data_IF_002155537355
#
_entry.id   IF_002155537355
#
_cell.length_a   1.000
_cell.length_b   1.000
_cell.length_c   1.000
_cell.angle_alpha   90.00
_cell.angle_beta   90.00
_cell.angle_gamma   90.00
#
_symmetry.space_group_name_H-M   'P 1'
#
loop_
_entity.id
_entity.type
_entity.pdbx_description
1 polymer ?
#
# COMPACT_ATOMS: atom_id res chain seq x y z
N UNK A 1 -21.46 16.10 -5.64
CA UNK A 1 -20.79 16.03 -4.35
C UNK A 1 -19.33 15.19 -4.89
N UNK A 2 -17.98 15.34 -4.16
CA UNK A 2 -17.14 14.79 -3.94
C UNK A 2 -16.90 13.74 -3.86
N UNK A 3 -16.34 12.55 -4.69
CA UNK A 3 -15.98 11.33 -4.22
C UNK A 3 -14.69 11.14 -3.06
N UNK A 4 -14.94 10.65 -1.68
CA UNK A 4 -13.21 10.82 -0.72
C UNK A 4 -13.18 9.47 -0.53
N UNK A 5 -11.87 9.05 -0.93
CA UNK A 5 -11.52 7.31 -0.43
C UNK A 5 -11.39 6.96 1.32
N UNK A 6 -12.29 6.24 1.75
CA UNK A 6 -12.33 5.71 2.87
C UNK A 6 -11.29 5.72 3.75
N UNK A 7 -10.23 5.10 2.98
CA UNK A 7 -8.34 4.60 3.12
C UNK A 7 -8.00 4.76 1.81
N UNK A 8 -6.64 4.99 1.92
CA UNK A 8 -5.42 5.22 0.67
C UNK A 8 -4.74 3.88 1.42
N UNK A 9 -4.47 3.14 0.05
CA UNK A 9 -3.45 1.91 0.25
C UNK A 9 -2.39 2.47 -0.96
N UNK A 10 -1.44 2.84 0.03
CA UNK A 10 -0.05 2.95 -0.88
C UNK A 10 1.38 1.73 -1.14
N UNK A 11 1.80 1.35 -2.11
CA UNK A 11 2.70 0.25 -2.29
C UNK A 11 3.46 0.69 -2.90
N UNK A 12 4.82 1.00 -2.16
CA UNK A 12 6.15 1.32 -2.07
C UNK A 12 6.85 0.20 -2.93
N UNK A 13 6.80 0.67 -4.33
CA UNK A 13 8.11 -0.37 -5.60
C UNK A 13 7.52 -1.92 -5.66
N UNK A 14 6.24 -1.37 -6.04
CA UNK A 14 5.82 -3.18 -5.79
C UNK A 14 6.06 -4.08 -6.79
N UNK A 15 6.70 -5.16 -6.92
CA UNK A 15 7.41 -5.99 -7.72
C UNK A 15 6.68 -6.79 -8.82
N UNK A 16 5.62 -7.33 -8.04
CA UNK A 16 5.12 -8.63 -8.89
C UNK A 16 3.16 -8.08 -9.41
N UNK A 17 3.03 -7.88 -10.73
CA UNK A 17 2.04 -7.58 -10.78
C UNK A 17 0.80 -8.02 -10.50
N UNK A 18 0.65 -9.48 -10.20
CA UNK A 18 -0.57 -10.59 -9.95
C UNK A 18 -0.92 -9.44 -8.31
N UNK A 19 0.17 -9.59 -7.61
CA UNK A 19 -0.04 -8.76 -6.58
C UNK A 19 -0.85 -7.30 -5.80
N UNK A 20 -0.10 -7.12 -7.25
CA UNK A 20 -1.02 -5.52 -7.52
C UNK A 20 -2.19 -5.44 -7.75
N UNK A 21 -3.08 -6.08 -8.58
CA UNK A 21 -3.83 -6.29 -8.83
C UNK A 21 -4.99 -6.63 -7.99
N UNK A 22 -4.57 -7.73 -7.66
CA UNK A 22 -5.50 -8.04 -6.24
C UNK A 22 -5.23 -7.38 -4.97
N UNK A 23 -4.62 -6.71 -4.40
CA UNK A 23 -4.64 -5.34 -3.78
C UNK A 23 -5.64 -4.04 -4.15
N UNK A 24 -5.64 -4.18 -5.90
CA UNK A 24 -6.28 -3.06 -6.57
C UNK A 24 -8.29 -3.67 -6.41
N UNK A 25 -8.16 -4.74 -6.57
CA UNK A 25 -9.19 -5.36 -6.54
C UNK A 25 -10.01 -5.37 -5.05
N UNK A 26 -8.95 -5.87 -3.98
CA UNK A 26 -9.70 -5.18 -2.41
C UNK A 26 -10.06 -3.77 -2.89
N UNK A 27 -9.38 -2.69 -3.29
CA UNK A 27 -9.88 -1.41 -2.93
C UNK A 27 -11.03 -1.25 -3.47
N UNK A 28 -11.41 -1.58 -4.40
CA UNK A 28 -12.54 -1.23 -5.06
C UNK A 28 -13.53 -1.97 -4.44
N UNK A 29 -13.39 -3.50 -3.90
CA UNK A 29 -14.34 -3.78 -2.75
C UNK A 29 -14.87 -2.77 -1.89
N UNK A 30 -13.90 -2.28 -0.90
CA UNK A 30 -14.03 -1.05 0.52
C UNK A 30 -13.41 0.22 -0.07
N UNK A 31 -13.93 0.45 -1.10
CA UNK A 31 -14.19 2.04 -1.45
C UNK A 31 -12.51 2.50 -0.78
N UNK A 32 -11.26 2.31 -1.14
CA UNK A 32 -9.97 2.87 -0.85
C UNK A 32 -9.65 3.02 -2.48
N UNK A 33 -8.19 4.30 -2.54
CA UNK A 33 -7.95 4.63 -3.37
C UNK A 33 -6.41 3.92 -3.51
N UNK A 34 -5.83 3.24 -4.64
CA UNK A 34 -4.78 2.75 -4.68
C UNK A 34 -2.99 3.92 -5.41
N UNK A 35 -2.45 3.68 -4.55
CA UNK A 35 -1.43 4.91 -5.26
C UNK A 35 0.15 3.55 -5.78
N UNK A 36 0.78 3.84 -6.80
CA UNK A 36 1.99 3.03 -6.63
C UNK A 36 2.63 3.85 -7.01
N UNK A 37 3.82 3.70 -6.21
CA UNK A 37 5.27 4.33 -6.22
C UNK A 37 6.84 4.05 -6.85
N UNK A 38 6.76 4.53 -8.36
CA UNK A 38 7.39 3.93 -9.14
C UNK A 38 8.92 3.80 -8.34
N UNK A 39 10.45 3.15 -8.73
CA UNK A 39 10.07 2.35 -9.60
C UNK A 39 9.09 0.98 -9.18
N UNK A 40 8.68 0.71 -10.47
CA UNK A 40 7.42 -0.77 -10.76
C UNK A 40 8.35 -1.54 -11.39
N UNK A 41 8.06 -3.06 -10.67
CA UNK A 41 9.00 -4.22 -11.08
C UNK A 41 7.97 -4.71 -12.30
N UNK A 42 6.82 -4.06 -13.05
CA UNK A 42 6.31 -4.57 -14.16
C UNK A 42 5.67 -3.39 -14.77
N UNK A 43 5.25 -3.39 -15.87
CA UNK A 43 4.64 -2.17 -16.35
C UNK A 43 3.33 -2.04 -16.35
N UNK A 44 2.55 -1.21 -16.43
CA UNK A 44 1.33 -0.27 -16.01
C UNK A 44 0.37 -1.58 -16.65
N UNK A 45 0.79 -1.70 -18.15
CA UNK A 45 -0.14 -2.67 -19.38
C UNK A 45 0.09 -4.31 -19.19
N UNK A 46 1.03 -4.61 -18.03
CA UNK A 46 1.30 -6.24 -17.54
C UNK A 46 0.07 -6.75 -17.62
N UNK A 47 -0.31 -7.72 -18.31
CA UNK A 47 -1.48 -8.96 -18.49
C UNK A 47 -1.94 -9.44 -17.23
N UNK A 48 -0.82 -9.44 -16.50
CA UNK A 48 -1.30 -10.19 -14.86
C UNK A 48 -1.42 -9.70 -13.97
N UNK A 49 -1.21 -8.25 -14.21
CA UNK A 49 -1.75 -7.04 -13.69
C UNK A 49 -3.32 -6.99 -13.68
N UNK A 50 -3.42 -6.51 -15.05
CA UNK A 50 -5.28 -6.63 -15.72
C UNK A 50 -5.81 -8.25 -14.95
N UNK A 51 -5.07 -8.91 -14.95
CA UNK A 51 -5.97 -10.24 -14.84
C UNK A 51 -6.09 -10.15 -13.13
N UNK A 52 -5.43 -10.09 -12.71
CA UNK A 52 -6.19 -10.21 -11.37
C UNK A 52 -7.35 -9.28 -11.19
N UNK A 53 -6.94 -7.91 -11.40
CA UNK A 53 -8.00 -7.01 -11.17
C UNK A 53 -9.40 -6.87 -12.51
N UNK A 54 -9.59 -7.75 -13.25
CA UNK A 54 -9.96 -7.77 -14.42
C UNK A 54 -10.97 -7.04 -14.36
N UNK A 55 -12.10 -7.53 -13.20
CA UNK A 55 -13.73 -6.82 -13.34
C UNK A 55 -13.47 -5.76 -12.58
N UNK A 56 -12.30 -5.71 -11.77
CA UNK A 56 -12.59 -4.29 -10.85
C UNK A 56 -11.75 -3.10 -11.23
N UNK A 57 -10.77 -3.42 -12.28
CA UNK A 57 -9.52 -2.65 -12.51
C UNK A 57 -10.20 -1.00 -13.23
N UNK A 58 -11.38 -1.17 -14.12
CA UNK A 58 -11.77 -0.33 -14.69
C UNK A 58 -12.86 0.82 -13.73
N UNK A 59 -13.14 -0.15 -12.33
CA UNK A 59 -14.00 0.94 -11.00
C UNK A 59 -13.02 1.20 -10.33
N UNK A 60 -11.20 1.02 -10.60
CA UNK A 60 -10.71 1.14 -9.13
C UNK A 60 -10.15 2.81 -9.65
N UNK A 61 -10.18 3.32 -8.54
CA UNK A 61 -9.31 4.76 -8.55
C UNK A 61 -7.87 4.39 -7.88
N UNK A 62 -6.80 4.68 -8.53
CA UNK A 62 -5.49 4.85 -8.49
C UNK A 62 -4.93 5.86 -9.40
N UNK A 63 -3.79 5.68 -9.02
CA UNK A 63 -1.98 6.89 -9.45
C UNK A 63 -1.39 6.24 -9.21
N UNK A 64 -0.18 6.57 -10.22
CA UNK A 64 0.93 6.47 -10.02
C UNK A 64 1.80 7.60 -10.03
N UNK A 65 2.49 7.36 -8.94
CA UNK A 65 3.98 8.46 -8.42
C UNK A 65 5.24 8.26 -9.03
N UNK A 66 5.88 9.26 -9.55
CA UNK A 66 7.19 8.73 -10.01
C UNK A 66 8.06 8.18 -8.88
N UNK A 67 8.01 9.19 -7.61
CA UNK A 67 8.47 9.14 -6.37
C UNK A 67 8.36 8.93 -5.03
N UNK A 68 8.71 8.71 -4.08
CA UNK A 68 7.82 9.73 -2.51
C UNK A 68 7.82 10.78 -2.45
N UNK A 69 8.56 11.94 -2.59
CA UNK A 69 8.35 12.97 -2.90
C UNK A 69 6.70 13.47 -3.24
N UNK A 70 6.70 12.94 -4.30
CA UNK A 70 5.42 13.20 -5.04
C UNK A 70 4.36 12.66 -4.37
N UNK A 71 4.77 11.62 -3.45
CA UNK A 71 3.11 10.81 -2.53
C UNK A 71 3.15 11.17 -1.67
N UNK A 72 4.05 11.97 -0.77
CA UNK A 72 3.94 13.08 0.40
C UNK A 72 3.36 14.15 0.06
N UNK A 73 3.48 14.87 -1.06
CA UNK A 73 2.62 15.98 -1.62
C UNK A 73 1.41 16.08 -1.75
N UNK A 74 1.12 14.94 -2.08
CA UNK A 74 -0.62 14.24 -2.41
C UNK A 74 -1.26 14.08 -0.85
N UNK A 75 -0.34 13.32 -0.43
CA UNK A 75 -0.95 12.32 0.53
C UNK A 75 0.01 12.93 2.08
N UNK A 76 -0.07 14.02 3.20
CA UNK A 76 0.90 14.24 4.33
C UNK A 76 1.14 12.71 5.12
N UNK A 77 2.18 13.11 5.39
CA UNK A 77 2.56 11.54 6.24
C UNK A 77 2.08 11.77 7.74
N UNK A 78 1.30 12.99 7.90
CA UNK A 78 0.59 13.15 9.20
C UNK A 78 -0.40 11.54 9.17
N UNK A 79 -0.70 11.72 8.12
CA UNK A 79 -1.87 10.55 7.91
C UNK A 79 -1.43 9.16 7.83
N UNK A 80 -0.08 8.80 7.33
CA UNK A 80 0.51 7.67 7.05
C UNK A 80 0.72 6.40 8.09
N UNK A 81 0.45 5.07 7.80
CA UNK A 81 0.99 4.37 8.86
C UNK A 81 1.79 3.08 7.72
N UNK A 82 2.36 2.65 8.31
CA UNK A 82 3.65 1.84 7.43
C UNK A 82 3.80 0.28 8.16
N UNK A 83 3.32 -0.40 7.55
CA UNK A 83 3.62 -1.60 7.42
C UNK A 83 4.67 -2.53 7.17
N UNK A 84 5.10 -3.45 8.60
CA UNK A 84 6.41 -3.91 8.36
C UNK A 84 6.32 -5.15 9.09
N UNK A 85 7.01 -6.27 9.02
CA UNK A 85 7.19 -7.18 9.68
C UNK A 85 8.01 -7.24 10.91
N UNK A 86 8.75 -6.21 10.62
CA UNK A 86 9.88 -5.84 11.62
C UNK A 86 9.73 -4.34 12.60
N UNK A 87 8.30 -4.43 12.72
CA UNK A 87 7.55 -3.32 13.41
C UNK A 87 7.41 -3.91 14.76
N UNK A 88 7.15 -3.21 15.71
CA UNK A 88 6.76 -3.66 17.12
C UNK A 88 5.52 -3.61 17.71
N UNK A 89 4.99 -2.60 17.19
CA UNK A 89 3.50 -2.26 17.43
C UNK A 89 2.40 -3.00 16.46
N UNK A 90 1.28 -3.66 17.18
CA UNK A 90 0.57 -4.65 16.19
C UNK A 90 -0.56 -3.42 15.67
N UNK A 91 -0.67 -3.70 14.48
CA UNK A 91 -1.77 -3.15 13.54
C UNK A 91 -3.41 -3.14 14.74
N UNK A 92 -3.63 -3.89 15.39
CA UNK A 92 -5.02 -4.21 16.36
C UNK A 92 -4.95 -2.90 17.46
N UNK A 93 -3.62 -2.26 17.66
CA UNK A 93 -3.47 -1.41 18.58
C UNK A 93 -3.68 -0.10 18.54
N UNK A 94 -4.12 0.33 17.22
CA UNK A 94 -4.43 1.52 16.70
C UNK A 94 -6.23 2.07 16.11
N UNK A 95 -6.10 3.15 15.98
CA UNK A 95 -7.66 3.34 15.22
C UNK A 95 -7.03 3.97 14.08
N UNK A 96 -7.83 3.78 13.29
CA UNK A 96 -7.58 4.15 11.41
C UNK A 96 -8.31 5.23 11.53
N UNK A 97 -8.26 6.43 11.08
CA UNK A 97 -9.10 7.17 10.59
C UNK A 97 -9.31 7.09 9.18
N UNK A 98 -10.86 7.64 8.79
CA UNK A 98 -11.35 8.00 7.10
C UNK A 98 -9.82 9.09 7.03
N UNK A 99 -9.34 8.42 5.38
CA UNK A 99 -8.88 9.26 4.97
C UNK A 99 -7.10 8.92 5.38
N UNK A 100 -6.72 7.89 5.76
CA UNK A 100 -5.07 7.33 6.38
C UNK A 100 -4.94 6.87 5.15
N UNK A 101 -3.68 6.78 5.12
CA UNK A 101 -2.69 6.10 4.18
C UNK A 101 -2.03 4.55 4.79
N UNK A 102 -2.36 3.66 4.00
CA UNK A 102 -1.74 2.47 4.27
C UNK A 102 -0.27 2.34 3.34
N UNK A 103 0.78 1.94 4.36
CA UNK A 103 1.93 1.97 3.24
C UNK A 103 2.36 0.31 3.50
N UNK A 104 2.48 0.23 2.35
CA UNK A 104 3.31 -1.31 2.08
C UNK A 104 4.35 -1.48 1.12
N UNK A 105 5.35 -2.34 2.05
CA UNK A 105 7.13 -2.51 1.01
C UNK A 105 6.89 -3.38 -0.08
N UNK A 106 7.71 -3.33 -1.19
CA UNK A 106 7.94 -4.22 -2.22
C UNK A 106 7.95 -5.55 -1.18
N UNK A 107 7.52 -6.70 -2.34
CA UNK A 107 7.39 -7.93 -1.65
C UNK A 107 8.79 -8.70 -1.78
N UNK A 108 9.82 -8.43 -2.08
CA UNK A 108 11.12 -9.31 -1.84
C UNK A 108 11.74 -7.85 -0.81
N UNK A 109 11.65 -6.77 -0.61
CA UNK A 109 12.54 -5.94 0.04
C UNK A 109 11.81 -5.22 1.41
N UNK A 110 10.05 -5.27 1.36
CA UNK A 110 9.53 -4.51 2.48
C UNK A 110 9.84 -3.35 2.14
N UNK A 111 9.50 -2.60 2.82
CA UNK A 111 9.60 -0.66 3.49
C UNK A 111 11.49 -0.59 3.69
N UNK A 112 11.58 0.82 2.78
CA UNK A 112 13.36 1.09 3.64
C UNK A 112 13.64 0.76 5.14
N UNK A 113 14.63 0.02 4.96
CA UNK A 113 14.59 -0.19 6.45
C UNK A 113 14.57 1.06 7.72
N UNK A 114 15.35 2.11 7.21
CA UNK A 114 15.45 3.25 8.09
C UNK A 114 14.10 3.91 8.42
N UNK A 115 13.23 3.61 7.92
CA UNK A 115 11.91 4.14 8.19
C UNK A 115 11.09 3.52 9.33
N UNK A 116 11.51 2.41 9.76
CA UNK A 116 11.20 1.38 11.17
C UNK A 116 11.70 2.84 12.05
N UNK A 117 13.07 2.93 11.95
CA UNK A 117 13.58 3.86 12.72
C UNK A 117 12.80 5.46 12.66
N UNK A 118 12.54 5.64 11.59
CA UNK A 118 12.58 6.87 11.28
C UNK A 118 10.91 7.54 11.99
N UNK A 119 9.86 6.43 11.72
CA UNK A 119 8.70 6.41 11.58
C UNK A 119 8.32 5.99 13.06
N UNK A 120 9.07 5.45 13.76
CA UNK A 120 8.68 4.88 14.76
C UNK A 120 7.22 4.60 15.29
N UNK A 121 6.69 5.21 15.82
CA UNK A 121 4.96 4.79 16.28
C UNK A 121 4.02 4.05 15.39
N UNK A 122 4.05 5.40 14.08
CA UNK A 122 3.64 4.90 12.75
C UNK A 122 3.78 3.46 11.90
N UNK A 123 4.83 2.81 12.63
CA UNK A 123 5.39 1.31 11.91
C UNK A 123 4.38 0.46 12.78
N UNK A 124 3.63 -0.18 11.78
CA UNK A 124 2.69 -1.17 12.39
C UNK A 124 3.35 -2.88 11.96
N UNK A 125 3.08 -3.63 12.89
CA UNK A 125 2.65 -5.37 12.14
C UNK A 125 1.67 -5.86 12.20
N UNK A 126 1.53 -6.49 11.02
CA UNK A 126 0.36 -7.56 11.32
C UNK A 126 0.56 -8.91 11.74
N UNK A 127 0.19 -9.11 13.05
CA UNK A 127 0.53 -10.53 13.62
C UNK A 127 0.71 -11.73 12.15
N UNK A 128 1.99 -12.76 12.59
CA UNK A 128 1.73 -13.92 11.67
C UNK A 128 2.58 -15.24 12.35
N UNK A 129 2.29 -16.35 11.98
CA UNK A 129 3.23 -17.03 12.62
C UNK A 129 4.69 -16.96 12.28
N UNK A 130 5.50 -17.26 12.96
CA UNK A 130 7.10 -17.40 12.49
C UNK A 130 7.59 -17.98 11.53
N UNK A 131 6.42 -19.20 11.36
CA UNK A 131 6.96 -19.96 10.01
C UNK A 131 6.76 -19.35 8.80
N UNK A 132 6.08 -18.16 8.36
CA UNK A 132 5.38 -17.35 7.26
C UNK A 132 6.30 -16.48 7.10
N UNK A 133 6.29 -16.67 5.42
CA UNK A 133 7.69 -15.70 5.54
C UNK A 133 7.03 -13.79 5.41
N UNK A 134 6.04 -14.25 4.49
CA UNK A 134 5.73 -12.91 4.36
C UNK A 134 4.22 -13.37 3.66
N UNK A 135 3.34 -11.54 4.05
CA UNK A 135 2.01 -11.35 3.58
C UNK A 135 1.76 -12.06 2.28
#
# INVERSE_FOLDING_TARGET
MTYEPQLHIVLHQPEIPYNTGSVGRTCVAVGAKLWLVRPLGFRIDDYYLRRAGLDYWQHLEWEVVDDWSQLVAQLPESRHWYFSKKATHSYTKVSFQRGDALVFGSESQGLPANWIVEKGDRCLRIPTRPEVRSL
#
